data_IF_356486555505
#
_entry.id   IF_356486555505
#
_cell.length_a   1.000
_cell.length_b   1.000
_cell.length_c   1.000
_cell.angle_alpha   90.00
_cell.angle_beta   90.00
_cell.angle_gamma   90.00
#
_symmetry.space_group_name_H-M   'P 1'
#
loop_
_entity.id
_entity.type
_entity.pdbx_description
1 polymer ?
#
# COMPACT_ATOMS: atom_id res chain seq x y z
N UNK A 1 -39.92 -3.88 10.30
CA UNK A 1 -39.61 -4.64 10.98
C UNK A 1 -37.65 -4.84 11.38
N UNK A 2 -37.43 -4.94 12.28
CA UNK A 2 -35.84 -5.00 12.27
C UNK A 2 -35.36 -5.89 11.39
N UNK A 3 -34.12 -4.76 10.76
CA UNK A 3 -33.47 -5.54 9.30
C UNK A 3 -32.90 -6.45 10.09
N UNK A 4 -33.06 -7.77 9.56
CA UNK A 4 -31.92 -8.80 9.88
C UNK A 4 -30.35 -8.45 9.78
N UNK A 5 -29.44 -9.27 9.93
CA UNK A 5 -28.20 -9.04 10.37
C UNK A 5 -27.94 -9.11 9.18
N UNK A 6 -28.17 -10.12 7.99
CA UNK A 6 -27.76 -10.82 6.68
C UNK A 6 -27.95 -9.17 5.83
N UNK A 7 -28.94 -8.39 5.85
CA UNK A 7 -29.50 -7.04 5.19
C UNK A 7 -28.79 -6.31 5.69
N UNK A 8 -27.89 -5.70 7.34
CA UNK A 8 -27.48 -4.86 7.49
C UNK A 8 -25.74 -4.92 6.85
N UNK A 9 -25.14 -6.35 6.58
CA UNK A 9 -23.96 -6.37 6.52
C UNK A 9 -24.18 -6.44 4.71
N UNK A 10 -25.13 -6.64 4.15
CA UNK A 10 -25.81 -6.12 2.83
C UNK A 10 -25.62 -4.31 2.20
N UNK A 11 -26.07 -3.80 3.36
CA UNK A 11 -26.03 -2.33 3.41
C UNK A 11 -24.99 -1.59 3.70
N UNK A 12 -24.17 -2.18 4.18
CA UNK A 12 -22.61 -1.85 4.26
C UNK A 12 -21.55 -2.09 3.52
N UNK A 13 -21.71 -3.42 2.66
CA UNK A 13 -20.93 -4.11 1.75
C UNK A 13 -20.93 -2.90 0.09
N UNK A 14 -22.84 -2.46 0.17
CA UNK A 14 -23.68 -1.43 -0.71
C UNK A 14 -22.52 0.00 -0.69
N UNK A 15 -22.00 0.20 1.32
CA UNK A 15 -21.48 1.24 1.12
C UNK A 15 -20.34 1.57 1.23
N UNK A 16 -19.81 0.36 1.25
CA UNK A 16 -18.07 0.36 1.19
C UNK A 16 -17.72 -0.08 -0.33
N UNK A 17 -18.72 0.19 -1.29
CA UNK A 17 -18.53 -0.05 -2.82
C UNK A 17 -17.92 -1.91 -2.81
N UNK A 18 -18.29 -2.79 -2.21
CA UNK A 18 -17.84 -4.16 -2.02
C UNK A 18 -18.92 -5.08 -3.14
N UNK A 19 -20.16 -4.83 -3.02
CA UNK A 19 -21.40 -5.00 -4.53
C UNK A 19 -20.89 -5.26 -6.00
N UNK A 20 -21.43 -6.41 -6.24
CA UNK A 20 -21.36 -6.39 -8.04
C UNK A 20 -22.26 -5.87 -8.44
N UNK A 21 -22.50 -5.59 -9.75
CA UNK A 21 -23.79 -4.89 -10.67
C UNK A 21 -25.04 -5.47 -10.13
N UNK A 22 -25.27 -7.13 -10.46
CA UNK A 22 -26.76 -7.19 -9.86
C UNK A 22 -26.77 -7.26 -8.19
N UNK A 23 -25.93 -7.25 -7.45
CA UNK A 23 -26.22 -7.12 -6.02
C UNK A 23 -26.63 -5.94 -6.02
N UNK A 24 -25.80 -4.71 -6.41
CA UNK A 24 -25.92 -3.38 -6.21
C UNK A 24 -27.44 -3.24 -6.58
N UNK A 25 -27.68 -3.25 -7.75
CA UNK A 25 -29.62 -3.05 -8.26
C UNK A 25 -30.48 -4.15 -7.46
N UNK A 26 -30.03 -5.07 -6.40
CA UNK A 26 -31.05 -5.72 -5.38
C UNK A 26 -31.16 -5.12 -4.34
N UNK A 27 -29.78 -4.35 -3.93
CA UNK A 27 -29.77 -3.50 -2.74
C UNK A 27 -30.43 -2.18 -2.53
N UNK A 28 -30.61 -1.29 -4.40
CA UNK A 28 -31.04 0.07 -4.47
C UNK A 28 -32.84 -0.26 -4.60
N UNK A 29 -33.21 -1.59 -5.27
CA UNK A 29 -34.48 -1.93 -5.16
C UNK A 29 -34.87 -2.42 -3.84
N UNK A 30 -34.80 -2.77 -2.78
CA UNK A 30 -34.63 -3.04 -1.37
C UNK A 30 -34.76 -1.75 -0.30
N UNK A 31 -33.82 -0.69 -0.52
CA UNK A 31 -33.68 0.55 -0.29
C UNK A 31 -34.76 1.55 -0.56
N UNK A 32 -35.48 1.06 -1.90
CA UNK A 32 -36.41 2.18 -2.44
C UNK A 32 -37.71 1.47 -1.78
N UNK A 33 -38.26 0.13 -1.78
CA UNK A 33 -39.30 -0.13 -1.53
C UNK A 33 -39.14 -0.19 0.16
N UNK A 34 -37.96 -0.91 0.83
CA UNK A 34 -38.67 -0.32 2.77
C UNK A 34 -37.56 0.74 3.40
N UNK A 35 -39.02 1.43 3.92
CA UNK A 35 -38.32 2.67 4.95
C UNK A 35 -37.27 2.31 5.71
N UNK A 36 -37.39 1.04 6.48
CA UNK A 36 -36.71 0.49 7.52
C UNK A 36 -35.35 0.75 6.53
N UNK A 37 -34.93 0.20 5.84
CA UNK A 37 -33.67 -0.42 5.08
C UNK A 37 -32.79 1.24 4.81
N UNK A 38 -33.90 2.29 4.04
CA UNK A 38 -33.59 3.45 3.82
C UNK A 38 -32.71 4.05 4.74
N UNK A 39 -33.90 3.73 6.55
CA UNK A 39 -33.25 4.64 7.61
C UNK A 39 -32.25 4.14 8.50
N UNK A 40 -31.84 2.90 7.92
CA UNK A 40 -30.18 2.09 8.61
C UNK A 40 -29.03 2.36 7.78
N UNK A 41 -29.67 2.64 6.08
CA UNK A 41 -28.52 3.13 5.81
C UNK A 41 -27.90 4.67 5.77
N UNK A 42 -29.01 5.14 6.29
CA UNK A 42 -28.90 7.02 6.60
C UNK A 42 -28.12 6.88 7.68
N UNK A 43 -28.84 5.84 8.29
CA UNK A 43 -27.91 5.85 10.19
C UNK A 43 -26.32 5.44 9.96
N UNK A 44 -25.77 4.09 9.16
CA UNK A 44 -24.90 3.76 8.63
C UNK A 44 -24.05 4.86 8.18
N UNK A 45 -24.37 6.08 6.91
CA UNK A 45 -24.01 6.73 6.51
C UNK A 45 -23.52 7.75 7.65
N UNK A 46 -23.95 8.35 8.89
CA UNK A 46 -23.79 9.08 9.92
C UNK A 46 -22.58 8.87 10.25
N UNK A 47 -22.93 7.07 10.82
CA UNK A 47 -21.83 6.77 11.75
C UNK A 47 -20.55 6.40 11.34
N UNK A 48 -20.39 6.66 9.29
CA UNK A 48 -19.18 6.53 8.37
C UNK A 48 -19.14 7.89 8.25
N UNK A 49 -19.76 8.58 8.44
CA UNK A 49 -19.24 10.37 8.69
C UNK A 49 -18.96 10.92 10.24
N UNK A 50 -19.20 10.02 10.63
CA UNK A 50 -18.59 10.56 12.26
C UNK A 50 -17.30 10.02 12.60
N UNK A 51 -17.17 8.67 11.57
CA UNK A 51 -15.52 8.19 11.64
C UNK A 51 -14.58 9.19 10.91
N UNK A 52 -15.17 10.26 10.23
CA UNK A 52 -14.53 11.45 9.71
C UNK A 52 -14.17 12.54 10.33
N UNK A 53 -14.52 12.90 11.25
CA UNK A 53 -14.91 13.50 12.30
C UNK A 53 -13.89 13.48 13.48
N UNK A 54 -13.74 12.31 13.94
CA UNK A 54 -12.51 11.86 15.02
C UNK A 54 -11.36 13.32 14.97
N UNK A 55 -10.83 13.45 16.22
CA UNK A 55 -9.73 14.26 16.66
C UNK A 55 -8.63 13.49 15.89
N UNK A 56 -7.78 13.35 14.74
CA UNK A 56 -6.62 13.01 14.55
C UNK A 56 -5.69 13.51 15.48
N UNK A 57 -4.78 12.75 15.90
CA UNK A 57 -3.61 13.44 16.50
C UNK A 57 -2.72 14.33 15.45
N UNK A 58 -3.15 16.04 15.94
CA UNK A 58 -2.53 16.99 15.16
C UNK A 58 -0.76 17.22 16.06
N UNK A 59 0.18 17.03 15.17
CA UNK A 59 1.47 17.55 16.08
C UNK A 59 1.36 19.10 16.48
N UNK A 60 2.19 19.82 17.13
CA UNK A 60 1.81 20.86 17.67
C UNK A 60 2.19 21.48 16.55
N UNK A 61 2.14 22.81 16.11
CA UNK A 61 2.22 23.69 14.82
C UNK A 61 3.47 24.05 14.71
N UNK A 62 4.33 24.00 15.97
CA UNK A 62 5.74 24.60 15.72
C UNK A 62 6.26 23.19 15.74
N UNK A 63 5.83 22.33 15.73
CA UNK A 63 6.49 20.90 15.51
C UNK A 63 7.61 20.67 14.39
N UNK A 64 6.12 20.74 12.79
CA UNK A 64 6.88 20.47 11.67
C UNK A 64 7.94 22.10 11.38
N UNK A 65 7.87 23.22 12.28
CA UNK A 65 8.72 24.14 11.85
C UNK A 65 10.14 23.82 12.65
N UNK A 66 10.37 23.50 13.97
CA UNK A 66 11.59 22.82 14.47
C UNK A 66 12.24 21.68 14.10
N UNK A 67 11.04 20.94 13.59
CA UNK A 67 11.81 19.75 12.07
C UNK A 67 12.45 20.19 11.19
N UNK A 68 11.82 21.03 10.59
CA UNK A 68 12.69 21.42 9.32
C UNK A 68 13.61 22.42 9.45
N UNK A 69 13.23 23.13 10.40
CA UNK A 69 14.79 24.10 11.17
C UNK A 69 15.80 23.24 11.13
N UNK A 70 15.55 22.27 12.07
CA UNK A 70 16.29 21.28 12.37
C UNK A 70 16.65 20.51 11.61
N UNK A 71 16.61 20.39 10.54
CA UNK A 71 16.94 20.10 9.35
C UNK A 71 17.52 20.72 8.15
N UNK A 72 17.06 21.87 8.01
CA UNK A 72 17.44 23.14 7.35
C UNK A 72 19.16 23.98 8.04
N UNK A 73 19.05 23.51 9.01
CA UNK A 73 20.19 24.47 9.97
C UNK A 73 21.32 23.31 9.37
N UNK A 74 20.82 22.61 9.32
CA UNK A 74 22.65 21.29 9.10
C UNK A 74 22.46 21.18 7.70
N UNK A 75 21.74 22.39 6.70
CA UNK A 75 21.91 22.13 4.70
C UNK A 75 22.75 23.04 4.83
N UNK A 76 23.01 24.54 5.78
CA UNK A 76 23.89 25.37 5.39
C UNK A 76 25.16 25.60 5.95
N UNK A 77 25.47 24.47 6.36
CA UNK A 77 27.47 24.21 7.07
C UNK A 77 28.33 23.40 5.98
N UNK A 78 28.57 24.33 4.98
CA UNK A 78 29.26 24.38 3.91
C UNK A 78 30.99 23.75 4.46
N UNK A 79 31.07 22.88 4.98
CA UNK A 79 32.48 22.14 5.31
C UNK A 79 33.07 22.06 4.01
N UNK A 80 34.19 23.17 3.82
CA UNK A 80 35.28 23.41 2.39
C UNK A 80 36.11 21.96 2.99
N UNK A 81 36.20 21.10 2.22
CA UNK A 81 37.47 20.39 2.18
C UNK A 81 38.49 20.53 1.81
N UNK A 82 39.40 20.84 3.14
CA UNK A 82 40.79 20.78 3.00
C UNK A 82 41.22 19.38 2.94
N UNK A 83 42.12 19.04 1.47
CA UNK A 83 43.02 17.94 1.66
C UNK A 83 44.01 18.04 2.84
N UNK A 84 44.11 17.14 3.39
CA UNK A 84 45.56 16.77 4.72
C UNK A 84 46.39 15.44 3.87
N UNK A 85 47.33 15.75 3.24
CA UNK A 85 48.10 14.70 2.92
C UNK A 85 48.88 13.92 3.93
N UNK A 86 48.29 12.06 3.82
CA UNK A 86 48.91 11.09 4.22
C UNK A 86 50.73 10.46 3.74
N UNK A 87 51.26 10.80 4.24
CA UNK A 87 52.29 10.49 4.29
C UNK A 87 53.11 10.36 6.11
N UNK A 88 53.59 9.39 6.20
CA UNK A 88 54.74 8.44 7.08
C UNK A 88 54.06 8.46 9.22
N UNK A 89 53.96 7.56 9.16
CA UNK A 89 54.35 6.94 10.30
C UNK A 89 53.31 5.54 11.00
N UNK A 90 53.53 4.33 11.03
CA UNK A 90 54.60 4.13 11.24
C UNK A 90 54.57 3.16 12.60
N UNK A 91 53.99 1.99 12.57
CA UNK A 91 54.00 0.52 13.50
C UNK A 91 53.90 0.71 15.00
N UNK A 92 53.50 2.19 15.50
CA UNK A 92 52.97 2.25 17.30
C UNK A 92 51.96 2.04 17.11
N UNK A 93 50.60 2.27 16.66
CA UNK A 93 49.39 1.80 16.54
C UNK A 93 49.07 0.47 17.34
N UNK A 94 49.41 -0.60 17.14
CA UNK A 94 49.24 -1.93 17.23
C UNK A 94 48.95 -2.26 18.62
N UNK A 95 49.80 -2.05 19.67
CA UNK A 95 49.25 -2.33 20.75
C UNK A 95 48.31 -1.55 22.01
N UNK A 96 47.80 -0.44 21.15
CA UNK A 96 46.69 0.28 21.77
C UNK A 96 45.47 -0.39 21.20
N UNK A 97 45.16 -1.35 20.45
CA UNK A 97 43.99 -1.66 19.76
C UNK A 97 43.44 -2.61 20.37
N UNK A 98 44.99 -3.64 21.09
CA UNK A 98 44.36 -5.01 21.93
C UNK A 98 43.38 -4.56 23.17
N UNK A 99 44.17 -3.78 24.10
CA UNK A 99 43.12 -3.32 25.37
C UNK A 99 41.77 -2.63 25.18
N UNK A 100 41.73 -1.81 24.17
CA UNK A 100 40.32 -1.59 24.33
C UNK A 100 39.49 -2.48 23.62
N UNK A 101 39.86 -3.49 22.98
CA UNK A 101 38.71 -4.54 22.50
C UNK A 101 38.55 -5.49 23.94
N UNK A 102 39.50 -5.68 24.49
CA UNK A 102 38.92 -6.55 25.75
C UNK A 102 38.83 -5.78 26.94
N UNK A 103 39.11 -4.45 26.88
CA UNK A 103 37.74 -3.40 27.92
C UNK A 103 36.25 -4.01 27.38
N UNK A 104 36.08 -3.40 25.99
CA UNK A 104 34.25 -3.49 25.71
C UNK A 104 33.69 -4.71 26.08
N UNK A 105 34.57 -5.51 25.47
CA UNK A 105 33.81 -7.56 25.30
C UNK A 105 33.35 -7.74 27.19
N UNK A 106 34.24 -7.41 28.05
CA UNK A 106 33.91 -7.35 29.59
C UNK A 106 32.97 -6.43 30.22
N UNK A 107 32.34 -5.62 29.93
CA UNK A 107 31.70 -4.38 29.89
C UNK A 107 30.11 -5.28 29.53
N UNK A 108 30.04 -5.01 28.58
CA UNK A 108 29.12 -6.28 27.31
C UNK A 108 28.75 -7.19 28.12
N UNK A 109 29.58 -8.60 28.47
CA UNK A 109 29.03 -9.39 29.45
C UNK A 109 28.58 -8.92 31.11
N UNK A 110 29.28 -8.11 31.74
CA UNK A 110 28.54 -8.17 33.12
C UNK A 110 27.01 -7.05 33.11
N UNK A 111 26.78 -6.28 31.79
CA UNK A 111 25.80 -5.45 31.43
C UNK A 111 24.79 -6.62 31.15
N UNK A 112 24.93 -7.53 30.54
CA UNK A 112 23.97 -9.37 29.99
C UNK A 112 23.59 -9.75 31.37
N UNK A 113 24.26 -10.19 31.98
CA UNK A 113 24.94 -10.92 33.16
C UNK A 113 24.04 -10.04 34.74
N UNK A 114 23.79 -8.99 34.79
CA UNK A 114 23.09 -8.73 35.79
C UNK A 114 22.33 -7.66 35.76
N UNK A 115 21.90 -7.07 34.35
CA UNK A 115 20.99 -5.67 34.01
C UNK A 115 19.95 -5.72 34.04
N UNK A 116 19.38 -7.25 32.79
CA UNK A 116 18.12 -7.07 32.17
C UNK A 116 16.89 -7.70 33.20
N UNK A 117 16.39 -6.49 33.36
CA UNK A 117 15.22 -6.90 34.03
C UNK A 117 14.16 -6.58 32.55
N UNK A 118 13.31 -8.11 32.37
CA UNK A 118 12.75 -8.15 31.36
C UNK A 118 11.52 -6.79 31.11
N UNK A 119 11.55 -6.26 30.14
CA UNK A 119 10.98 -4.84 29.80
C UNK A 119 9.20 -5.75 29.93
N UNK A 120 7.73 -5.15 30.60
CA UNK A 120 6.47 -5.76 30.72
C UNK A 120 6.16 -5.64 28.80
N UNK A 121 6.03 -6.67 28.70
CA UNK A 121 5.19 -6.98 27.70
C UNK A 121 3.75 -5.81 27.50
N UNK A 122 4.63 -5.11 26.24
CA UNK A 122 2.94 -3.89 26.00
C UNK A 122 2.30 -4.56 25.75
N UNK A 123 1.12 -3.71 26.52
CA UNK A 123 -0.35 -3.95 26.63
C UNK A 123 -0.85 -4.10 25.45
N UNK A 124 -2.08 -4.64 25.34
CA UNK A 124 -2.45 -5.41 23.40
C UNK A 124 -3.16 -3.83 23.38
N UNK A 125 -2.77 -3.45 22.28
CA UNK A 125 -3.18 -2.44 21.53
C UNK A 125 -4.81 -1.97 21.82
N UNK A 126 -5.11 -0.61 22.62
CA UNK A 126 -6.01 -0.23 23.29
C UNK A 126 -7.77 -0.59 21.60
N UNK A 127 -8.75 -0.91 21.44
CA UNK A 127 -9.21 -1.49 20.50
C UNK A 127 -9.83 -0.17 20.12
N UNK A 128 -9.43 0.48 18.31
CA UNK A 128 -9.29 1.57 18.09
C UNK A 128 -10.62 2.23 17.84
N UNK A 129 -12.10 1.44 18.54
CA UNK A 129 -13.38 2.13 18.79
C UNK A 129 -13.08 2.62 20.32
N UNK A 130 -12.48 2.04 21.04
CA UNK A 130 -12.03 3.11 22.24
C UNK A 130 -11.14 4.17 22.19
N UNK A 131 -10.18 4.06 21.60
CA UNK A 131 -9.48 5.31 21.28
C UNK A 131 -10.41 6.48 20.85
N UNK A 132 -11.10 6.12 19.78
CA UNK A 132 -11.63 6.99 18.97
C UNK A 132 -12.78 7.51 20.43
N UNK A 133 -13.89 6.98 20.78
CA UNK A 133 -14.75 7.57 22.02
C UNK A 133 -14.17 8.15 23.36
N UNK A 134 -12.75 7.72 23.59
CA UNK A 134 -11.71 8.61 24.53
C UNK A 134 -12.10 9.92 23.75
N UNK A 135 -11.09 10.30 23.08
CA UNK A 135 -10.74 11.46 22.59
C UNK A 135 -12.31 12.15 21.84
N UNK A 136 -12.70 11.37 21.28
CA UNK A 136 -14.36 12.21 21.42
C UNK A 136 -14.84 13.03 22.49
N UNK A 137 -14.56 12.34 23.82
CA UNK A 137 -14.85 12.44 25.15
C UNK A 137 -14.26 13.70 25.66
N UNK A 138 -12.70 13.58 25.09
CA UNK A 138 -11.87 14.54 25.57
C UNK A 138 -12.46 15.95 25.25
N UNK A 139 -12.18 15.59 23.62
CA UNK A 139 -12.66 17.05 23.14
C UNK A 139 -14.34 17.73 23.78
N UNK A 140 -15.26 16.82 24.02
CA UNK A 140 -16.23 17.53 24.53
C UNK A 140 -16.19 18.27 25.74
N UNK A 141 -14.85 17.51 26.51
CA UNK A 141 -14.39 18.30 28.19
C UNK A 141 -13.93 19.41 27.77
N UNK A 142 -12.78 19.95 27.01
CA UNK A 142 -12.42 20.47 26.52
C UNK A 142 -13.07 22.01 26.18
N UNK A 143 -14.44 21.61 25.25
CA UNK A 143 -15.10 22.42 24.43
C UNK A 143 -16.02 23.01 25.61
N UNK A 144 -16.53 21.76 26.35
CA UNK A 144 -17.07 22.04 28.06
C UNK A 144 -16.61 23.43 28.82
N UNK A 145 -14.97 23.53 28.80
CA UNK A 145 -14.65 24.25 29.39
C UNK A 145 -14.37 25.81 28.88
N UNK A 146 -14.20 25.64 27.31
CA UNK A 146 -13.54 26.57 26.52
C UNK A 146 -14.93 27.36 26.32
N UNK A 147 -15.75 26.81 26.04
CA UNK A 147 -17.03 27.82 25.16
C UNK A 147 -18.30 26.57 25.53
N UNK A 148 -18.85 26.81 27.41
CA UNK A 148 -20.20 26.31 27.97
C UNK A 148 -21.55 26.37 26.84
N UNK A 149 -21.64 27.62 26.48
CA UNK A 149 -23.05 27.73 25.55
C UNK A 149 -22.83 26.67 24.39
N UNK A 150 -22.18 26.33 23.40
CA UNK A 150 -21.65 25.32 22.71
C UNK A 150 -21.99 24.08 22.67
N UNK A 151 -21.35 23.91 23.95
CA UNK A 151 -21.32 22.27 24.76
C UNK A 151 -22.99 22.24 24.87
N UNK A 152 -23.37 23.41 26.07
CA UNK A 152 -24.65 23.02 25.80
C UNK A 152 -25.97 23.08 24.80
N UNK A 153 -25.25 24.01 23.92
CA UNK A 153 -26.24 23.65 22.42
C UNK A 153 -26.27 22.10 21.70
N UNK A 154 -24.96 21.62 21.53
CA UNK A 154 -24.95 20.33 21.49
C UNK A 154 -25.83 19.16 22.23
N UNK A 155 -25.41 19.62 23.19
CA UNK A 155 -26.20 18.44 24.41
C UNK A 155 -27.92 18.47 24.73
N UNK A 156 -27.97 19.47 24.46
CA UNK A 156 -29.75 19.82 23.98
C UNK A 156 -30.58 19.60 22.89
N UNK A 157 -29.50 18.98 21.73
CA UNK A 157 -29.95 18.82 20.53
C UNK A 157 -30.87 18.18 20.62
N UNK A 158 -32.05 18.59 19.48
CA UNK A 158 -33.26 17.52 19.52
C UNK A 158 -33.36 15.97 19.00
N UNK A 159 -32.44 16.23 18.66
CA UNK A 159 -32.49 14.89 17.69
C UNK A 159 -30.66 14.59 17.41
N UNK A 160 -30.00 13.36 17.38
CA UNK A 160 -28.77 12.61 16.94
C UNK A 160 -28.17 13.32 15.69
N UNK A 161 -28.72 13.53 14.60
CA UNK A 161 -28.77 13.99 13.61
C UNK A 161 -28.50 16.00 13.63
N UNK A 162 -29.21 16.51 14.47
CA UNK A 162 -28.87 17.74 15.01
C UNK A 162 -27.81 17.99 15.30
N UNK A 163 -27.04 17.33 16.68
CA UNK A 163 -26.26 17.11 17.31
C UNK A 163 -25.05 16.87 16.54
N UNK A 164 -25.12 16.02 15.85
CA UNK A 164 -24.07 16.15 14.52
C UNK A 164 -23.84 17.25 13.58
N UNK A 165 -24.94 17.46 13.75
CA UNK A 165 -24.60 18.93 12.48
C UNK A 165 -23.88 19.95 13.51
N UNK A 166 -24.62 20.48 14.37
CA UNK A 166 -23.58 21.14 15.49
C UNK A 166 -22.57 20.68 15.80
N UNK A 167 -22.21 19.59 15.77
CA UNK A 167 -20.40 19.52 16.39
C UNK A 167 -19.94 19.47 14.80
N UNK A 168 -20.50 19.32 13.79
CA UNK A 168 -19.68 19.05 12.17
C UNK A 168 -19.05 20.85 12.01
N UNK A 169 -20.51 22.10 12.11
CA UNK A 169 -19.83 22.77 12.13
C UNK A 169 -19.12 24.03 13.07
N UNK A 170 -19.11 22.98 14.54
CA UNK A 170 -17.98 23.31 15.18
C UNK A 170 -16.33 23.25 14.75
N UNK A 171 -16.33 21.45 14.51
CA UNK A 171 -15.31 21.16 13.77
C UNK A 171 -14.77 22.12 12.28
N UNK A 172 -15.42 22.60 11.70
CA UNK A 172 -15.38 23.22 10.90
C UNK A 172 -14.99 24.62 10.92
N UNK A 173 -15.32 25.23 12.25
CA UNK A 173 -15.28 26.74 12.17
C UNK A 173 -13.70 26.33 13.19
N UNK A 174 -13.30 25.31 14.23
CA UNK A 174 -11.77 24.79 14.85
C UNK A 174 -10.80 24.60 14.04
N UNK A 175 -11.08 23.88 12.52
CA UNK A 175 -10.56 23.64 11.34
C UNK A 175 -9.80 24.94 11.02
N UNK A 176 -10.97 26.16 10.30
CA UNK A 176 -10.43 27.38 9.63
C UNK A 176 -9.92 27.95 10.59
N UNK A 177 -10.07 28.04 11.49
CA UNK A 177 -9.45 28.84 13.10
C UNK A 177 -8.35 28.65 12.93
N UNK A 178 -7.38 27.07 13.10
CA UNK A 178 -6.02 26.61 12.64
C UNK A 178 -5.71 26.91 11.70
N UNK A 179 -6.04 27.07 10.95
CA UNK A 179 -5.57 27.39 9.28
C UNK A 179 -4.72 28.97 9.60
N UNK A 180 -3.40 29.36 8.77
CA UNK A 180 -2.90 30.23 8.31
C UNK A 180 -3.47 31.43 7.71
N UNK A 181 -3.30 32.91 8.54
CA UNK A 181 -4.19 33.98 8.01
C UNK A 181 -4.70 33.96 6.61
N UNK A 182 -3.66 33.42 5.52
CA UNK A 182 -4.02 33.56 4.14
C UNK A 182 -5.01 32.79 3.99
N UNK A 183 -5.21 31.70 4.18
CA UNK A 183 -6.08 30.60 3.87
C UNK A 183 -7.65 31.14 4.85
N UNK A 184 -7.32 31.65 5.87
CA UNK A 184 -9.12 32.43 6.56
C UNK A 184 -9.37 33.46 5.80
N UNK A 185 -8.36 34.45 5.02
CA UNK A 185 -8.80 35.33 3.94
C UNK A 185 -9.41 35.11 2.73
N UNK A 186 -8.96 33.61 2.59
CA UNK A 186 -9.99 33.10 1.39
C UNK A 186 -10.97 32.57 1.79
N UNK A 187 -10.90 31.65 3.00
CA UNK A 187 -12.37 31.54 3.39
C UNK A 187 -13.44 32.08 3.04
N UNK A 188 -13.14 33.63 4.12
CA UNK A 188 -13.90 34.68 4.27
C UNK A 188 -14.80 35.48 2.59
N UNK A 189 -13.66 35.04 1.91
CA UNK A 189 -14.38 35.82 0.49
C UNK A 189 -15.40 34.92 -0.24
N UNK A 190 -15.41 33.45 0.19
CA UNK A 190 -16.08 32.83 -0.13
C UNK A 190 -17.51 32.83 0.24
N UNK A 191 -18.94 32.72 -1.01
CA UNK A 191 -19.96 32.55 -0.56
C UNK A 191 -20.10 30.72 -0.48
N UNK A 192 -21.55 30.11 0.93
CA UNK A 192 -21.72 29.27 1.12
C UNK A 192 -21.38 27.90 0.27
N UNK A 193 -21.85 27.91 -0.96
CA UNK A 193 -21.24 26.59 -2.01
C UNK A 193 -20.01 26.43 -1.77
N UNK A 194 -19.38 27.69 -2.37
CA UNK A 194 -17.69 27.63 -1.89
C UNK A 194 -16.92 27.25 -1.03
N UNK A 195 -17.27 27.55 0.56
CA UNK A 195 -16.94 27.16 1.46
C UNK A 195 -17.14 25.76 1.71
N UNK A 196 -18.26 25.30 1.40
CA UNK A 196 -18.38 23.63 1.49
C UNK A 196 -17.52 23.36 0.49
N UNK A 197 -17.06 23.41 -0.51
CA UNK A 197 -16.00 22.95 -1.82
C UNK A 197 -14.57 23.22 -1.08
N UNK A 198 -14.37 24.12 -0.48
CA UNK A 198 -13.56 24.69 0.53
C UNK A 198 -12.53 23.74 1.31
N UNK A 199 -13.84 23.10 3.08
CA UNK A 199 -13.55 22.51 3.33
C UNK A 199 -13.71 21.24 3.25
N UNK A 200 -14.08 20.49 2.23
CA UNK A 200 -14.04 19.12 1.45
C UNK A 200 -12.27 19.28 1.20
N UNK A 201 -12.06 19.96 0.36
CA UNK A 201 -10.52 20.03 -0.09
C UNK A 201 -9.60 20.38 1.21
N UNK A 202 -10.06 21.14 2.33
CA UNK A 202 -8.85 21.58 3.58
C UNK A 202 -8.73 19.90 4.18
N UNK A 203 -9.75 19.16 4.03
CA UNK A 203 -9.85 17.93 5.06
C UNK A 203 -9.26 16.82 4.21
N UNK A 204 -9.11 16.83 2.93
CA UNK A 204 -8.92 15.67 2.05
C UNK A 204 -7.38 16.01 1.81
N UNK A 205 -6.49 17.29 1.92
CA UNK A 205 -5.25 17.34 2.44
C UNK A 205 -4.82 17.31 3.88
N UNK A 206 -5.26 17.05 4.25
CA UNK A 206 -5.26 17.23 6.35
C UNK A 206 -5.47 15.21 6.16
N UNK A 207 -6.34 15.23 5.56
CA UNK A 207 -6.22 13.24 5.53
C UNK A 207 -5.01 12.71 5.18
N UNK A 208 -4.81 13.51 4.09
CA UNK A 208 -2.94 12.80 2.88
C UNK A 208 -2.42 13.33 3.66
N UNK A 209 -1.75 14.05 4.24
CA UNK A 209 -0.82 14.71 6.03
C UNK A 209 -0.77 14.00 6.81
N UNK A 210 -2.01 13.63 7.05
CA UNK A 210 -2.04 12.73 7.89
C UNK A 210 -1.46 11.17 7.40
N UNK A 211 -1.93 10.68 6.43
CA UNK A 211 -1.61 9.45 6.25
C UNK A 211 -0.13 9.37 5.79
N UNK A 212 0.78 10.50 5.22
CA UNK A 212 1.75 10.90 5.09
C UNK A 212 2.70 10.75 6.75
N UNK A 213 1.97 11.08 7.81
CA UNK A 213 2.81 10.61 8.78
C UNK A 213 2.80 9.57 9.73
N UNK A 214 1.45 8.90 9.39
CA UNK A 214 1.57 7.18 9.77
C UNK A 214 2.38 6.67 9.33
N UNK A 215 2.32 6.65 8.13
CA UNK A 215 3.83 6.06 7.00
C UNK A 215 5.39 6.66 7.39
N UNK A 216 5.41 8.22 8.48
CA UNK A 216 6.42 8.63 8.59
C UNK A 216 6.75 7.99 9.64
N UNK A 217 5.79 7.44 10.30
CA UNK A 217 6.41 6.76 11.85
C UNK A 217 6.74 5.20 11.46
N UNK A 218 6.16 4.90 10.62
CA UNK A 218 6.54 2.87 10.32
C UNK A 218 7.92 3.23 9.85
N UNK A 219 8.57 4.26 9.25
CA UNK A 219 10.10 4.25 8.70
C UNK A 219 10.94 5.14 9.34
N UNK A 220 10.63 5.44 10.67
CA UNK A 220 10.74 6.75 11.80
C UNK A 220 12.38 6.21 11.85
N UNK A 221 12.90 5.11 12.23
CA UNK A 221 14.18 4.80 12.16
C UNK A 221 14.93 5.32 11.68
N UNK A 222 14.48 5.05 10.39
CA UNK A 222 14.99 5.42 8.70
C UNK A 222 15.31 6.70 8.60
N UNK A 223 14.21 7.58 8.89
CA UNK A 223 14.26 9.16 8.61
C UNK A 223 15.21 9.19 9.85
N UNK A 224 15.02 9.45 11.29
CA UNK A 224 16.28 9.82 12.22
C UNK A 224 17.72 9.70 12.33
N UNK A 225 17.49 8.30 11.53
CA UNK A 225 19.52 7.90 10.94
C UNK A 225 20.04 8.59 9.98
N UNK A 226 18.66 9.57 9.01
CA UNK A 226 19.53 9.93 7.62
C UNK A 226 19.37 8.93 6.69
N UNK A 227 18.99 8.02 6.63
CA UNK A 227 19.19 6.65 5.56
C UNK A 227 18.40 7.27 4.53
N UNK A 228 19.12 7.04 3.30
CA UNK A 228 18.75 7.55 1.98
C UNK A 228 17.15 6.59 1.71
N UNK A 229 15.86 7.45 1.76
CA UNK A 229 14.70 6.42 1.47
C UNK A 229 14.35 6.77 0.04
N UNK A 230 14.45 5.91 -0.94
CA UNK A 230 13.97 6.00 -2.62
C UNK A 230 12.54 7.01 -3.01
N UNK A 231 13.41 8.18 -3.42
CA UNK A 231 11.80 9.04 -3.56
C UNK A 231 11.62 8.98 -5.40
N UNK A 232 12.43 8.31 -6.11
CA UNK A 232 12.45 7.83 -7.90
C UNK A 232 12.68 6.72 -8.28
N UNK A 233 12.41 6.00 -9.00
CA UNK A 233 12.40 4.81 -9.81
C UNK A 233 14.11 4.50 -9.71
N UNK A 234 15.31 5.54 -9.96
CA UNK A 234 16.65 5.26 -10.23
C UNK A 234 16.99 5.45 -8.92
N UNK A 235 16.26 5.71 -7.63
CA UNK A 235 17.19 5.59 -6.23
C UNK A 235 17.30 4.17 -5.86
N UNK A 236 16.96 2.68 -6.42
CA UNK A 236 16.45 2.14 -6.10
C UNK A 236 17.95 1.35 -6.25
N UNK A 237 19.05 0.71 -5.67
CA UNK A 237 20.45 0.48 -5.71
C UNK A 237 19.99 -1.06 -7.09
N UNK A 238 20.50 -1.43 -7.86
CA UNK A 238 20.69 -2.40 -8.66
C UNK A 238 19.86 -2.68 -9.57
N UNK A 239 19.22 -1.62 -9.82
CA UNK A 239 18.45 -1.18 -11.27
C UNK A 239 16.84 -1.96 -11.45
N UNK A 240 16.65 -3.12 -10.41
CA UNK A 240 15.97 -3.69 -10.71
C UNK A 240 14.08 -3.19 -10.85
N UNK A 241 13.90 -2.29 -9.34
CA UNK A 241 13.00 -1.45 -9.11
C UNK A 241 12.41 -0.37 -10.70
N UNK A 242 13.76 0.36 -11.43
CA UNK A 242 13.54 0.83 -12.51
C UNK A 242 13.34 -0.21 -13.34
N UNK A 243 14.04 -1.21 -13.89
CA UNK A 243 13.57 -2.14 -14.88
C UNK A 243 12.15 -2.94 -14.82
N UNK A 244 11.47 -2.88 -13.36
CA UNK A 244 10.62 -3.36 -13.73
C UNK A 244 9.30 -2.23 -14.32
N UNK A 245 9.26 -1.25 -12.98
CA UNK A 245 8.36 -0.21 -13.82
C UNK A 245 8.71 0.20 -15.03
N UNK A 246 9.64 0.38 -15.83
CA UNK A 246 10.16 0.39 -17.41
C UNK A 246 9.32 -0.25 -17.85
N UNK A 247 9.81 -1.40 -18.21
CA UNK A 247 9.64 -2.60 -19.12
C UNK A 247 8.07 -3.54 -18.69
N UNK A 248 7.55 -3.49 -17.55
CA UNK A 248 6.60 -4.54 -16.74
C UNK A 248 5.43 -3.45 -16.36
N UNK A 249 5.70 -2.53 -15.99
CA UNK A 249 4.63 -1.13 -15.55
C UNK A 249 3.74 -0.20 -16.39
N UNK A 250 4.37 0.55 -16.70
CA UNK A 250 4.82 1.61 -17.90
C UNK A 250 3.74 1.27 -18.84
N UNK A 251 4.69 0.24 -19.71
CA UNK A 251 3.77 0.17 -21.14
C UNK A 251 1.90 -0.30 -20.77
N UNK A 252 1.45 -0.65 -19.56
CA UNK A 252 0.63 -0.99 -19.40
C UNK A 252 -0.37 0.19 -18.10
N UNK A 253 0.16 0.98 -18.06
CA UNK A 253 -0.42 2.28 -17.34
C UNK A 253 -1.30 2.57 -18.36
N UNK A 254 -2.99 3.02 -18.00
CA UNK A 254 -3.33 4.39 -18.46
C UNK A 254 -2.37 6.06 -18.45
N UNK A 255 -3.03 6.95 -19.53
CA UNK A 255 -2.70 8.33 -19.27
C UNK A 255 -2.46 8.71 -17.73
N UNK A 256 -3.87 8.63 -17.44
CA UNK A 256 -3.77 9.11 -15.76
C UNK A 256 -2.95 8.58 -14.45
N UNK A 257 -2.98 7.43 -14.40
CA UNK A 257 -1.79 6.57 -14.02
C UNK A 257 -0.30 6.62 -14.26
N UNK A 258 -0.34 6.79 -15.34
CA UNK A 258 1.27 7.66 -15.65
C UNK A 258 1.60 9.13 -15.16
N UNK A 259 0.73 9.86 -15.37
CA UNK A 259 0.87 11.21 -14.76
C UNK A 259 0.49 11.19 -13.13
N UNK A 260 -0.22 10.50 -12.24
CA UNK A 260 -0.03 10.18 -11.10
C UNK A 260 1.54 9.66 -10.66
N UNK A 261 1.79 8.18 -10.60
CA UNK A 261 3.56 8.46 -10.77
C UNK A 261 4.54 9.23 -11.00
N UNK A 262 4.43 10.08 -12.33
CA UNK A 262 5.44 11.05 -12.31
C UNK A 262 4.83 12.25 -11.15
N UNK A 263 3.92 12.83 -10.83
CA UNK A 263 3.44 13.88 -9.85
C UNK A 263 4.46 13.32 -8.81
N UNK A 264 3.84 12.28 -8.61
CA UNK A 264 4.56 11.48 -6.99
C UNK A 264 6.12 11.62 -7.14
N UNK A 265 6.92 10.96 -8.19
CA UNK A 265 8.27 11.18 -8.37
C UNK A 265 9.02 12.15 -7.71
N UNK A 266 10.12 11.68 -6.82
CA UNK A 266 10.68 12.93 -5.95
C UNK A 266 10.35 13.40 -5.10
N UNK A 267 8.79 12.66 -4.64
CA UNK A 267 8.17 13.19 -3.20
C UNK A 267 8.22 11.31 -2.26
N UNK A 268 8.38 11.54 -1.18
CA UNK A 268 8.53 10.74 0.04
C UNK A 268 7.13 11.14 1.15
N UNK A 269 6.54 10.69 1.59
CA UNK A 269 6.20 9.11 1.08
C UNK A 269 5.31 8.53 -0.36
N UNK A 270 4.92 9.94 -0.70
CA UNK A 270 3.94 9.71 -2.03
C UNK A 270 3.93 8.70 -3.55
N UNK A 271 5.57 8.81 -3.52
CA UNK A 271 6.65 8.02 -5.20
C UNK A 271 6.28 6.37 -4.64
N UNK A 272 6.85 6.17 -3.52
CA UNK A 272 6.85 4.74 -2.88
C UNK A 272 5.49 4.40 -2.97
N UNK A 273 4.24 4.91 -1.85
CA UNK A 273 2.90 4.21 -1.79
C UNK A 273 2.44 4.18 -3.25
N UNK A 274 2.09 5.32 -4.32
CA UNK A 274 1.41 5.57 -5.40
C UNK A 274 2.19 4.48 -6.62
N UNK A 275 3.39 4.27 -5.96
CA UNK A 275 3.91 3.10 -7.13
C UNK A 275 3.07 1.17 -6.44
N UNK A 276 2.98 1.24 -5.39
CA UNK A 276 2.61 0.34 -4.49
C UNK A 276 0.93 0.24 -4.63
N UNK A 277 0.56 1.21 -4.85
CA UNK A 277 -0.85 1.24 -5.20
C UNK A 277 -1.34 0.52 -6.84
N UNK A 278 -0.15 1.58 -7.20
CA UNK A 278 -0.98 1.25 -8.93
C UNK A 278 -0.42 -0.03 -9.83
N UNK A 279 0.79 -1.08 -8.76
CA UNK A 279 1.48 -1.93 -9.15
C UNK A 279 0.57 -3.04 -8.73
N UNK A 280 -0.03 -3.00 -7.30
CA UNK A 280 -0.97 -4.28 -6.26
C UNK A 280 -2.36 -4.43 -7.40
N UNK A 281 -2.60 -2.96 -7.51
CA UNK A 281 -3.96 -3.30 -8.86
C UNK A 281 -3.61 -4.06 -10.02
N UNK A 282 -2.10 -4.03 -10.57
CA UNK A 282 -1.82 -4.94 -11.88
C UNK A 282 -0.80 -5.62 -11.87
N UNK A 283 -1.08 -7.05 -11.32
CA UNK A 283 -0.54 -8.50 -11.29
C UNK A 283 0.49 -8.66 -12.49
N UNK A 284 1.83 -8.60 -12.83
CA UNK A 284 2.17 -8.80 -14.26
C UNK A 284 1.89 -10.14 -14.99
N UNK A 285 1.19 -10.65 -13.94
CA UNK A 285 0.67 -12.35 -14.22
C UNK A 285 -0.63 -12.48 -14.97
N UNK A 286 -1.36 -10.90 -14.48
CA UNK A 286 -3.42 -11.64 -14.72
C UNK A 286 -3.11 -10.47 -16.42
N UNK A 287 -4.26 -10.66 -17.17
CA UNK A 287 -4.20 -10.15 -18.37
C UNK A 287 -4.96 -8.09 -18.19
N UNK A 288 -4.15 -7.63 -19.02
CA UNK A 288 -4.71 -6.09 -18.80
C UNK A 288 -5.53 -5.64 -19.82
N UNK A 289 -6.35 -4.63 -19.76
CA UNK A 289 -7.02 -4.12 -21.32
C UNK A 289 -5.75 -3.82 -22.15
N UNK A 290 -4.79 -3.94 -22.34
CA UNK A 290 -3.62 -3.32 -23.34
C UNK A 290 -2.51 -4.51 -23.05
N UNK A 291 -3.26 -5.65 -23.15
CA UNK A 291 -2.12 -7.36 -23.19
C UNK A 291 -1.37 -7.37 -24.72
N UNK A 292 -0.35 -7.12 -24.70
CA UNK A 292 0.91 -6.89 -26.11
C UNK A 292 -0.08 -7.52 -27.19
N UNK A 293 -0.02 -7.13 -28.71
CA UNK A 293 -0.65 -8.15 -29.91
C UNK A 293 -0.28 -7.85 -30.90
N UNK A 294 1.66 -7.54 -30.42
CA UNK A 294 2.69 -7.96 -31.29
C UNK A 294 3.92 -7.67 -30.85
N UNK A 295 4.83 -8.29 -31.24
CA UNK A 295 6.25 -8.55 -30.43
C UNK A 295 6.95 -7.31 -29.92
N UNK A 296 6.69 -6.10 -30.88
CA UNK A 296 7.45 -4.93 -30.66
C UNK A 296 6.89 -4.29 -29.29
N UNK A 297 5.82 -4.79 -28.54
CA UNK A 297 4.80 -4.43 -27.56
C UNK A 297 5.51 -5.13 -26.12
N UNK A 298 5.59 -6.32 -26.18
CA UNK A 298 7.03 -7.08 -25.12
C UNK A 298 7.24 -6.20 -24.33
N UNK A 299 7.67 -6.68 -23.37
CA UNK A 299 9.07 -6.10 -22.21
C UNK A 299 10.28 -6.21 -22.95
N UNK A 300 10.83 -5.25 -22.75
CA UNK A 300 12.70 -5.01 -23.62
C UNK A 300 13.28 -6.80 -22.97
N UNK A 301 12.59 -6.97 -21.77
CA UNK A 301 13.62 -8.52 -20.78
C UNK A 301 13.34 -9.55 -21.87
N UNK A 302 12.34 -9.30 -22.33
CA UNK A 302 11.36 -10.42 -23.24
C UNK A 302 11.42 -10.30 -24.75
N UNK A 303 11.69 -9.46 -25.31
CA UNK A 303 12.01 -9.18 -26.62
C UNK A 303 13.13 -9.91 -26.77
N UNK A 304 14.14 -9.28 -25.93
CA UNK A 304 15.94 -9.72 -25.87
C UNK A 304 15.83 -11.71 -25.45
N UNK A 305 15.04 -12.00 -24.77
CA UNK A 305 15.76 -13.40 -24.80
C UNK A 305 14.65 -14.09 -26.19
N UNK A 306 14.13 -13.69 -26.69
CA UNK A 306 13.94 -14.40 -28.23
C UNK A 306 15.06 -14.48 -29.31
N UNK A 307 15.37 -12.41 -29.14
CA UNK A 307 17.07 -12.37 -29.82
C UNK A 307 17.99 -12.54 -29.73
N UNK A 308 17.91 -13.69 -28.89
CA UNK A 308 19.47 -13.75 -28.59
C UNK A 308 19.35 -15.57 -29.18
N UNK A 309 20.50 -16.07 -29.71
CA UNK A 309 20.86 -17.51 -30.25
C UNK A 309 21.60 -17.88 -29.78
N UNK A 310 22.03 -19.05 -29.44
CA UNK A 310 23.37 -19.96 -29.16
C UNK A 310 24.24 -19.85 -30.12
N UNK A 311 25.53 -19.80 -29.56
CA UNK A 311 27.39 -19.27 -30.29
C UNK A 311 27.63 -20.75 -30.74
N UNK A 312 26.85 -21.62 -32.09
CA UNK A 312 27.14 -22.81 -32.56
C UNK A 312 27.23 -22.28 -33.86
N UNK A 313 28.31 -23.17 -34.44
CA UNK A 313 28.36 -22.56 -36.65
C UNK A 313 27.62 -23.43 -37.04
N UNK A 314 26.65 -23.87 -37.77
CA UNK A 314 26.02 -24.52 -38.23
C UNK A 314 24.34 -24.51 -38.22
N UNK A 315 23.74 -23.42 -38.17
CA UNK A 315 21.82 -24.16 -38.61
C UNK A 315 21.09 -23.13 -37.70
N UNK A 316 20.76 -22.23 -38.25
CA UNK A 316 19.48 -21.22 -38.29
C UNK A 316 18.09 -21.78 -37.47
N UNK A 317 16.92 -20.92 -37.10
CA UNK A 317 16.99 -19.79 -37.64
C UNK A 317 16.36 -18.49 -36.16
N UNK A 318 16.58 -17.44 -36.46
CA UNK A 318 15.45 -16.02 -36.18
C UNK A 318 13.97 -16.44 -35.61
N UNK A 319 13.79 -16.86 -33.82
CA UNK A 319 12.60 -17.25 -33.58
C UNK A 319 11.47 -15.73 -33.67
N UNK A 320 12.22 -14.61 -33.97
CA UNK A 320 11.80 -13.32 -34.33
C UNK A 320 10.52 -13.66 -35.50
N UNK A 321 10.99 -14.46 -36.42
CA UNK A 321 9.71 -14.92 -37.64
C UNK A 321 8.99 -15.36 -37.06
N UNK A 322 8.84 -16.43 -36.67
CA UNK A 322 6.76 -16.77 -36.42
C UNK A 322 6.27 -15.81 -35.53
N UNK A 323 6.87 -15.22 -34.75
CA UNK A 323 6.34 -13.98 -33.67
C UNK A 323 6.02 -12.74 -34.40
N UNK A 324 7.21 -12.03 -35.07
CA UNK A 324 6.33 -11.32 -36.06
C UNK A 324 5.03 -11.71 -37.44
N UNK A 325 5.19 -12.51 -37.38
CA UNK A 325 4.18 -12.76 -38.22
C UNK A 325 3.08 -13.10 -37.75
N UNK A 326 2.56 -12.87 -36.62
CA UNK A 326 1.54 -13.07 -35.72
C UNK A 326 1.01 -11.82 -35.13
N UNK A 327 -0.01 -11.63 -35.62
CA UNK A 327 -0.61 -10.42 -34.63
C UNK A 327 -2.02 -10.08 -34.32
N UNK A 328 -2.62 -10.20 -33.05
CA UNK A 328 -3.59 -10.02 -33.13
C UNK A 328 -3.79 -10.22 -31.09
N UNK A 329 -4.91 -11.14 -30.35
CA UNK A 329 -5.70 -10.62 -29.30
C UNK A 329 -4.54 -11.79 -28.71
N UNK A 330 -4.48 -13.32 -29.49
CA UNK A 330 -3.96 -14.58 -28.64
C UNK A 330 -2.51 -14.24 -28.80
N UNK A 331 -1.95 -12.80 -29.29
CA UNK A 331 -0.30 -13.09 -29.44
C UNK A 331 0.38 -13.19 -28.63
N UNK A 332 -0.34 -12.73 -26.76
CA UNK A 332 0.44 -13.14 -26.04
C UNK A 332 0.67 -15.15 -25.48
N UNK A 333 -0.83 -15.33 -25.48
CA UNK A 333 -1.12 -16.80 -25.02
C UNK A 333 0.22 -17.52 -26.40
N UNK A 334 0.33 -16.99 -27.53
CA UNK A 334 1.44 -17.59 -29.19
C UNK A 334 2.57 -17.40 -28.23
N UNK A 335 3.01 -16.36 -27.40
CA UNK A 335 4.42 -16.28 -26.88
C UNK A 335 4.38 -17.15 -26.12
N UNK A 336 3.50 -17.34 -25.60
CA UNK A 336 3.74 -18.40 -24.36
C UNK A 336 4.41 -19.68 -24.99
N UNK A 337 3.01 -19.95 -25.84
CA UNK A 337 3.59 -21.60 -26.50
C UNK A 337 4.82 -21.59 -27.41
N UNK A 338 5.16 -20.54 -27.95
CA UNK A 338 6.76 -20.67 -28.50
C UNK A 338 7.78 -20.19 -27.45
N UNK A 339 7.65 -19.91 -25.95
CA UNK A 339 8.17 -19.91 -24.91
C UNK A 339 8.53 -21.24 -24.35
N UNK A 340 7.52 -22.06 -24.32
CA UNK A 340 7.21 -23.48 -23.55
C UNK A 340 8.30 -24.28 -24.80
N UNK A 341 7.98 -24.20 -26.35
CA UNK A 341 8.31 -25.33 -26.94
C UNK A 341 10.31 -24.55 -27.28
N UNK A 342 10.62 -23.27 -27.10
CA UNK A 342 11.73 -23.12 -26.95
C UNK A 342 13.03 -22.89 -25.80
N UNK A 343 11.83 -23.92 -24.21
CA UNK A 343 12.49 -23.35 -23.08
C UNK A 343 12.88 -22.20 -23.18
N UNK A 344 12.33 -21.08 -23.27
CA UNK A 344 12.82 -19.52 -22.87
C UNK A 344 12.24 -18.67 -21.31
N UNK A 345 11.20 -19.78 -20.69
CA UNK A 345 10.31 -19.62 -19.96
C UNK A 345 11.10 -19.45 -18.90
N UNK A 346 11.13 -19.13 -17.27
CA UNK A 346 10.23 -18.34 -17.09
C UNK A 346 10.53 -16.60 -17.64
N UNK A 347 9.33 -15.36 -17.89
CA UNK A 347 9.70 -14.42 -19.11
C UNK A 347 9.79 -13.56 -17.52
N UNK A 348 10.12 -14.27 -16.27
CA UNK A 348 10.18 -12.83 -15.22
C UNK A 348 8.93 -12.29 -14.43
N UNK A 349 9.80 -12.15 -13.02
CA UNK A 349 7.94 -11.21 -12.44
C UNK A 349 6.72 -11.73 -12.97
N UNK A 350 6.84 -13.24 -12.83
CA UNK A 350 5.63 -14.04 -13.70
C UNK A 350 4.84 -13.56 -14.80
N UNK A 351 5.33 -12.96 -15.18
CA UNK A 351 4.70 -11.99 -16.58
C UNK A 351 4.39 -13.38 -17.93
N UNK A 352 3.23 -13.36 -18.13
CA UNK A 352 2.69 -14.00 -18.88
C UNK A 352 2.81 -15.80 -18.52
N UNK A 353 2.57 -15.83 -16.95
CA UNK A 353 2.75 -17.02 -16.26
C UNK A 353 1.52 -17.93 -16.87
N UNK A 354 2.12 -19.30 -16.92
CA UNK A 354 1.06 -20.87 -17.53
C UNK A 354 0.97 -21.95 -16.52
N UNK A 355 2.21 -21.78 -16.11
CA UNK A 355 2.32 -23.21 -15.43
C UNK A 355 2.87 -23.22 -13.95
N UNK A 356 3.02 -23.93 -13.58
CA UNK A 356 3.87 -24.19 -11.88
C UNK A 356 5.30 -23.51 -11.72
N UNK A 357 5.87 -23.82 -13.14
CA UNK A 357 7.31 -23.31 -13.34
C UNK A 357 7.45 -22.10 -13.24
N UNK A 358 6.44 -20.98 -14.09
CA UNK A 358 6.62 -19.80 -14.52
C UNK A 358 6.02 -18.64 -12.86
N UNK A 359 5.55 -19.66 -12.06
CA UNK A 359 5.29 -18.79 -11.03
C UNK A 359 6.25 -18.49 -10.07
N UNK A 360 6.60 -17.12 -9.44
CA UNK A 360 7.68 -16.97 -7.68
C UNK A 360 7.15 -17.95 -6.75
N UNK A 361 8.00 -18.31 -6.17
CA UNK A 361 8.25 -19.24 -4.71
C UNK A 361 6.68 -18.57 -4.04
N UNK A 362 6.73 -17.28 -3.82
CA UNK A 362 5.51 -17.03 -2.67
C UNK A 362 4.11 -17.69 -3.53
N UNK A 363 4.12 -17.61 -4.54
CA UNK A 363 2.72 -18.01 -6.12
C UNK A 363 2.53 -19.53 -5.63
N UNK A 364 3.97 -19.69 -5.69
CA UNK A 364 3.79 -21.68 -6.05
C UNK A 364 3.64 -22.49 -4.65
N UNK A 365 4.42 -21.89 -3.57
CA UNK A 365 3.76 -22.11 -2.23
C UNK A 365 2.34 -22.12 -1.97
N UNK A 366 1.69 -21.03 -2.09
CA UNK A 366 0.21 -20.49 -2.29
C UNK A 366 -0.67 -21.55 -2.66
N UNK A 367 -0.07 -22.06 -4.02
CA UNK A 367 -0.98 -23.03 -5.10
C UNK A 367 -0.91 -24.37 -4.24
N UNK A 368 0.27 -24.85 -3.81
CA UNK A 368 0.71 -26.46 -3.23
C UNK A 368 0.09 -25.87 -1.90
N UNK A 369 0.30 -25.30 -1.30
CA UNK A 369 -0.09 -25.51 0.46
C UNK A 369 -1.07 -24.82 0.41
N UNK A 370 -1.60 -23.98 -0.18
CA UNK A 370 -3.61 -23.27 0.46
C UNK A 370 -4.54 -23.82 -0.87
N UNK A 371 -4.03 -23.45 -2.33
CA UNK A 371 -4.61 -24.00 -2.63
C UNK A 371 -5.45 -25.26 -3.22
N UNK A 372 -4.12 -26.01 -4.10
CA UNK A 372 -4.53 -27.04 -4.18
C UNK A 372 -5.19 -28.16 -2.91
N UNK A 373 -4.83 -28.05 -1.57
CA UNK A 373 -5.40 -28.59 -0.63
C UNK A 373 -7.39 -28.35 -0.59
N UNK A 374 -7.24 -27.02 -0.76
CA UNK A 374 -8.88 -26.44 -0.96
C UNK A 374 -9.49 -27.26 -1.92
N UNK A 375 -8.97 -27.02 -3.41
CA UNK A 375 -9.83 -27.61 -4.51
C UNK A 375 -9.74 -29.34 -4.51
N UNK A 376 -8.60 -30.01 -4.25
CA UNK A 376 -8.87 -31.14 -3.98
C UNK A 376 -9.84 -32.05 -3.98
N UNK A 377 -10.48 -31.62 -2.59
CA UNK A 377 -12.10 -32.65 -2.64
C UNK A 377 -13.16 -31.71 -3.68
N UNK A 378 -12.97 -31.04 -4.62
CA UNK A 378 -14.00 -30.64 -5.78
C UNK A 378 -13.09 -30.98 -6.89
N UNK A 379 -13.93 -32.07 -7.51
CA UNK A 379 -13.31 -32.41 -9.14
C UNK A 379 -13.44 -31.99 -10.07
N UNK A 380 -14.30 -31.02 -10.05
CA UNK A 380 -14.50 -30.38 -11.43
C UNK A 380 -13.66 -29.06 -11.32
N UNK A 381 -13.48 -28.26 -9.72
CA UNK A 381 -11.98 -27.05 -10.01
C UNK A 381 -10.84 -27.75 -9.92
N UNK A 382 -10.55 -28.91 -9.49
CA UNK A 382 -9.52 -29.23 -9.46
C UNK A 382 -8.99 -29.76 -11.16
N UNK A 383 -9.99 -30.14 -11.66
CA UNK A 383 -10.30 -30.73 -13.54
C UNK A 383 -9.73 -29.58 -14.07
N UNK A 384 -10.93 -28.15 -13.61
CA UNK A 384 -10.85 -26.84 -14.51
C UNK A 384 -9.24 -26.41 -13.96
N UNK A 385 -8.11 -26.09 -12.99
CA UNK A 385 -7.26 -25.94 -12.64
C UNK A 385 -5.97 -26.55 -13.64
N UNK A 386 -6.11 -28.01 -13.52
CA UNK A 386 -4.91 -28.73 -14.34
C UNK A 386 -5.52 -28.40 -16.21
N UNK A 387 -6.97 -28.20 -16.11
CA UNK A 387 -7.01 -28.64 -17.80
C UNK A 387 -6.39 -26.80 -18.06
N UNK A 388 -6.20 -25.72 -17.56
CA UNK A 388 -5.61 -24.38 -17.38
C UNK A 388 -3.67 -24.57 -17.55
N UNK A 389 -3.31 -25.47 -17.18
CA UNK A 389 -1.92 -25.72 -16.90
C UNK A 389 -1.31 -25.56 -18.29
N UNK A 390 -0.40 -24.64 -19.05
CA UNK A 390 0.27 -24.45 -20.30
C UNK A 390 -0.85 -23.06 -21.00
N UNK A 391 -1.80 -22.83 -20.19
CA UNK A 391 -2.50 -22.02 -21.13
C UNK A 391 -2.63 -20.64 -20.51
N UNK A 392 -2.18 -19.50 -21.33
CA UNK A 392 -2.51 -17.76 -20.29
C UNK A 392 -3.24 -17.36 -21.28
N UNK A 393 -4.21 -16.79 -21.07
CA UNK A 393 -4.52 -16.48 -19.48
C UNK A 393 -5.61 -17.13 -18.47
N UNK A 394 -5.61 -18.39 -19.20
CA UNK A 394 -6.72 -19.50 -18.69
C UNK A 394 -6.53 -19.57 -17.02
N UNK A 395 -4.49 -20.15 -16.97
CA UNK A 395 -4.41 -21.01 -15.86
C UNK A 395 -3.95 -19.54 -14.57
N UNK A 396 -3.61 -18.10 -14.82
CA UNK A 396 -3.44 -17.54 -13.76
C UNK A 396 -5.03 -16.79 -13.24
N UNK A 397 -5.89 -16.96 -14.58
CA UNK A 397 -7.52 -16.50 -14.63
C UNK A 397 -8.06 -17.53 -13.49
N UNK A 398 -7.77 -18.75 -13.41
CA UNK A 398 -8.31 -19.80 -12.63
C UNK A 398 -7.53 -20.03 -11.66
N UNK A 399 -6.42 -19.50 -11.04
CA UNK A 399 -5.99 -19.51 -9.53
C UNK A 399 -6.74 -18.22 -9.05
N UNK A 400 -6.79 -17.23 -9.80
CA UNK A 400 -7.73 -15.84 -8.90
C UNK A 400 -9.19 -16.12 -8.95
N UNK A 401 -9.99 -16.91 -9.58
CA UNK A 401 -11.01 -17.39 -9.37
C UNK A 401 -11.39 -17.75 -8.66
N UNK A 402 -10.87 -19.42 -8.40
CA UNK A 402 -10.37 -20.66 -7.62
C UNK A 402 -10.31 -19.83 -6.15
N UNK A 403 -9.19 -18.75 -6.09
CA UNK A 403 -8.55 -18.31 -4.72
C UNK A 403 -9.67 -17.60 -4.24
N UNK A 404 -10.61 -16.67 -5.06
CA UNK A 404 -11.76 -15.97 -4.97
C UNK A 404 -12.62 -16.71 -4.30
N UNK A 405 -12.98 -17.67 -4.70
CA UNK A 405 -14.28 -18.97 -4.63
C UNK A 405 -13.82 -19.81 -2.83
N UNK A 406 -12.61 -19.61 -3.09
CA UNK A 406 -12.58 -20.49 -1.34
C UNK A 406 -11.70 -19.32 -0.10
N UNK A 407 -12.35 -17.69 -0.79
CA UNK A 407 -12.08 -17.31 0.06
C UNK A 407 -10.33 -16.91 0.32
N UNK A 408 -9.46 -17.69 -0.53
CA UNK A 408 -8.28 -17.55 -0.77
C UNK A 408 -7.36 -16.47 -1.09
N UNK A 409 -6.19 -15.40 -0.64
CA UNK A 409 -6.01 -14.14 -1.31
C UNK A 409 -4.59 -14.77 -1.72
N UNK A 410 -4.22 -14.81 -3.53
CA UNK A 410 -3.32 -15.41 -4.05
C UNK A 410 -1.88 -14.17 -4.17
N UNK A 411 -0.86 -14.79 -3.73
CA UNK A 411 0.33 -13.94 -3.51
C UNK A 411 1.09 -13.14 -4.91
N UNK A 412 -0.17 -12.84 -5.88
CA UNK A 412 0.49 -11.99 -7.07
C UNK A 412 2.29 -11.19 -6.86
N UNK A 413 3.01 -11.71 -7.79
CA UNK A 413 4.11 -10.24 -7.52
C UNK A 413 3.15 -9.34 -8.24
N UNK A 414 3.97 -8.01 -7.79
CA UNK A 414 3.81 -6.91 -8.18
C UNK A 414 4.81 -5.53 -7.80
N UNK A 415 5.70 -5.72 -7.30
CA UNK A 415 7.05 -4.95 -7.31
C UNK A 415 8.06 -6.11 -7.00
N UNK A 416 9.43 -6.07 -7.11
CA UNK A 416 10.53 -6.26 -7.03
C UNK A 416 11.21 -6.24 -5.71
N UNK A 417 11.70 -7.44 -5.29
CA UNK A 417 12.31 -7.04 -3.86
C UNK A 417 11.89 -6.55 -2.35
N UNK A 418 10.73 -7.58 -2.03
CA UNK A 418 9.38 -6.83 -1.62
C UNK A 418 9.75 -6.77 0.29
N UNK A 419 10.61 -7.61 0.50
CA UNK A 419 11.15 -8.11 2.03
C UNK A 419 12.55 -6.69 2.02
N UNK A 420 13.21 -6.42 1.09
CA UNK A 420 14.47 -4.82 1.04
C UNK A 420 13.64 -4.09 1.38
N UNK A 421 12.53 -3.87 0.46
CA UNK A 421 12.05 -2.51 0.06
C UNK A 421 10.71 -2.23 0.91
N UNK A 422 10.06 -3.26 1.86
CA UNK A 422 9.05 -3.49 2.60
C UNK A 422 7.94 -2.82 2.51
N UNK A 423 7.62 -3.22 0.66
CA UNK A 423 6.39 -2.83 0.30
C UNK A 423 4.99 -2.77 0.66
N UNK A 424 4.87 -3.59 1.79
CA UNK A 424 3.79 -3.59 2.37
C UNK A 424 3.20 -2.49 3.28
N UNK A 425 4.47 -1.68 4.10
CA UNK A 425 4.87 -0.41 5.11
C UNK A 425 3.82 0.19 4.31
N UNK A 426 4.15 0.50 2.98
CA UNK A 426 3.59 1.74 2.30
C UNK A 426 1.63 1.52 2.06
N UNK A 427 1.20 0.40 1.99
CA UNK A 427 0.43 -0.46 2.22
C UNK A 427 -0.74 1.14 3.04
N UNK A 428 -1.78 1.31 2.13
CA UNK A 428 -3.26 1.94 3.26
C UNK A 428 -3.54 1.06 4.14
N UNK A 429 -3.53 0.58 5.53
CA UNK A 429 -4.40 -0.26 6.32
C UNK A 429 -5.54 -1.02 5.94
N UNK A 430 -6.65 0.29 5.76
CA UNK A 430 -7.92 -0.53 5.05
C UNK A 430 -7.67 -0.98 3.78
N UNK A 431 -6.98 -1.39 3.30
CA UNK A 431 -6.48 -2.68 2.18
C UNK A 431 -5.85 -3.14 3.25
N UNK A 432 -6.36 -4.27 3.61
CA UNK A 432 -6.22 -5.41 4.50
C UNK A 432 -5.01 -6.00 4.02
N UNK A 433 -3.95 -6.00 4.75
CA UNK A 433 -2.60 -6.61 4.53
C UNK A 433 -2.29 -8.00 4.25
N UNK A 434 -1.62 -8.87 3.23
CA UNK A 434 -1.29 -9.55 2.85
C UNK A 434 -0.42 -9.94 3.98
N UNK A 435 -0.83 -11.09 4.58
CA UNK A 435 -0.04 -12.16 4.95
C UNK A 435 0.89 -11.76 6.57
N UNK A 436 0.07 -10.97 7.51
CA UNK A 436 0.73 -10.96 8.87
C UNK A 436 -0.01 -11.89 9.97
N UNK A 437 -1.19 -12.41 9.66
CA UNK A 437 -1.60 -13.54 9.97
C UNK A 437 -1.57 -15.06 10.09
N UNK A 438 -1.15 -16.08 10.72
CA UNK A 438 -0.20 -17.18 10.65
C UNK A 438 1.38 -17.67 10.05
N UNK A 439 2.31 -16.92 11.08
CA UNK A 439 3.01 -17.87 11.45
C UNK A 439 3.84 -17.19 12.83
N UNK A 440 2.80 -17.08 13.67
CA UNK A 440 3.37 -17.47 15.41
C UNK A 440 3.58 -18.78 15.70
N UNK A 441 4.90 -19.25 15.77
CA UNK A 441 4.82 -20.64 16.41
C UNK A 441 4.58 -21.54 16.71
N UNK A 442 4.07 -22.70 16.14
CA UNK A 442 4.08 -24.14 17.01
C UNK A 442 5.29 -24.52 17.70
N UNK A 443 5.39 -23.64 19.07
CA UNK A 443 6.39 -24.08 19.80
C UNK A 443 5.58 -25.84 20.54
N UNK A 444 6.17 -27.03 19.97
CA UNK A 444 5.60 -27.90 19.99
C UNK A 444 6.34 -28.35 21.80
N UNK A 445 5.92 -29.07 22.39
CA UNK A 445 7.02 -29.49 24.12
C UNK A 445 7.30 -29.83 24.20
#
# INVERSE_FOLDING_TARGET
MPLNEDDKAELVAYLDGELDESATQAVEAKIAADPDASAELDALKQTWGMLDYLPKSSPSPNFTNRTMERLTLEKVGGSKTMPMPWQGLGWLGALGWSMAVVSALGVGYLTMAYGFKPTPIPEPLPDPDAVVLAQHADWLEQLRQREPQAFQAIKSAPSASAKLTLINERRDFELIAAQPPSVRDQWDKLGREGKVQFLAKLRAEEREKHEQWVLAKRFWKELEGKKEIPCRRADYPGGKVKDYVENYLMPYLSAEEKTQLTNAEGRWPDYPRTLVEIASKRPSALPTPNTPREFALLPMPVQQRFKIEPKKPGGKPKLIKPLDNFKGPNFASHVVEIGLSTNKLPFGHEYLACNTNTLLVPMREFVDDKLMPAVKDHPADLRRFTDSEGKWPDYPLTIQELAKKYKLDPPWHYLPEPERWRWDAYRNLNCKSWGSEVAKEKKAP
#
